data_IF_933763003556
#
_entry.id   IF_933763003556
#
_cell.length_a   1.000
_cell.length_b   1.000
_cell.length_c   1.000
_cell.angle_alpha   90.00
_cell.angle_beta   90.00
_cell.angle_gamma   90.00
#
_symmetry.space_group_name_H-M   'P 1'
#
loop_
_entity.id
_entity.type
_entity.pdbx_description
1 polymer ?
#
# COMPACT_ATOMS: atom_id res chain seq x y z
N UNK A 1 -3.05 -40.17 12.75
CA UNK A 1 -2.81 -39.26 11.23
C UNK A 1 -3.76 -38.63 10.90
N UNK A 2 -4.83 -38.50 11.33
CA UNK A 2 -5.83 -37.76 10.91
C UNK A 2 -6.37 -36.10 11.19
N UNK A 3 -5.54 -35.75 11.91
CA UNK A 3 -5.53 -34.26 12.45
C UNK A 3 -4.75 -33.47 11.80
N UNK A 4 -3.77 -33.57 11.08
CA UNK A 4 -2.70 -32.83 10.84
C UNK A 4 -3.58 -31.95 9.14
N UNK A 5 -4.52 -33.26 9.36
CA UNK A 5 -5.24 -32.85 7.49
C UNK A 5 -6.07 -32.28 7.44
N UNK A 6 -6.61 -32.21 8.37
CA UNK A 6 -8.02 -30.99 8.73
C UNK A 6 -7.47 -29.81 9.12
N UNK A 7 -6.49 -29.90 10.11
CA UNK A 7 -6.15 -28.41 10.28
C UNK A 7 -5.37 -27.50 9.05
N UNK A 8 -4.64 -28.40 8.40
CA UNK A 8 -4.21 -27.73 6.72
C UNK A 8 -5.10 -27.22 6.10
N UNK A 9 -6.58 -28.17 5.69
CA UNK A 9 -7.40 -27.77 5.29
C UNK A 9 -8.24 -26.58 5.47
N UNK A 10 -8.37 -26.11 6.77
CA UNK A 10 -8.61 -24.93 7.71
C UNK A 10 -7.63 -23.77 7.45
N UNK A 11 -6.55 -24.07 7.01
CA UNK A 11 -5.64 -22.91 7.02
C UNK A 11 -5.61 -22.69 5.68
N UNK A 12 -5.75 -23.64 4.69
CA UNK A 12 -6.01 -23.14 3.02
C UNK A 12 -7.55 -22.42 2.81
N UNK A 13 -8.45 -22.79 3.84
CA UNK A 13 -9.51 -22.26 2.88
C UNK A 13 -9.38 -21.02 3.99
N UNK A 14 -8.75 -20.35 5.15
CA UNK A 14 -9.12 -18.93 5.72
C UNK A 14 -8.11 -18.27 5.19
N UNK A 15 -7.06 -18.57 4.11
CA UNK A 15 -6.53 -17.52 3.41
C UNK A 15 -6.60 -17.81 2.22
N UNK A 16 -7.66 -18.40 1.39
CA UNK A 16 -8.17 -18.26 0.25
C UNK A 16 -9.53 -17.07 0.25
N UNK A 17 -10.00 -17.44 1.34
CA UNK A 17 -11.29 -16.59 1.74
C UNK A 17 -10.80 -15.02 1.91
N UNK A 18 -9.49 -14.83 2.57
CA UNK A 18 -8.88 -13.59 2.90
C UNK A 18 -8.55 -12.85 1.51
N UNK A 19 -7.26 -13.83 0.72
CA UNK A 19 -7.21 -13.78 -0.41
C UNK A 19 -8.31 -12.86 -1.39
N UNK A 20 -9.55 -13.85 -1.36
CA UNK A 20 -10.97 -13.26 -1.87
C UNK A 20 -11.11 -11.86 -1.42
N UNK A 21 -11.64 -11.75 -0.06
CA UNK A 21 -11.97 -10.70 0.34
C UNK A 21 -11.06 -9.21 0.24
N UNK A 22 -10.09 -9.41 0.06
CA UNK A 22 -8.44 -8.60 -0.07
C UNK A 22 -8.81 -7.63 -1.67
N UNK A 23 -9.25 -9.00 -2.84
CA UNK A 23 -9.51 -8.56 -3.99
C UNK A 23 -10.73 -7.57 -4.11
N UNK A 24 -11.46 -8.51 -3.42
CA UNK A 24 -13.22 -7.42 -3.44
C UNK A 24 -12.80 -5.82 -2.65
N UNK A 25 -12.54 -5.64 -1.52
CA UNK A 25 -11.65 -4.42 -1.05
C UNK A 25 -10.75 -3.87 -2.12
N UNK A 26 -9.84 -3.93 -2.55
CA UNK A 26 -9.18 -3.21 -3.70
C UNK A 26 -10.12 -2.49 -4.53
N UNK A 27 -10.77 -3.66 -5.02
CA UNK A 27 -11.76 -2.95 -6.00
C UNK A 27 -12.82 -1.86 -5.60
N UNK A 28 -13.83 -1.95 -4.77
CA UNK A 28 -14.01 -1.03 -3.81
C UNK A 28 -13.37 0.61 -3.44
N UNK A 29 -12.45 0.18 -2.99
CA UNK A 29 -11.69 1.24 -2.60
C UNK A 29 -10.65 1.89 -3.21
N UNK A 30 -10.32 1.74 -4.97
CA UNK A 30 -9.60 1.84 -5.55
C UNK A 30 -9.11 3.39 -5.78
N UNK A 31 -10.17 3.81 -6.04
CA UNK A 31 -10.17 5.49 -5.71
C UNK A 31 -9.45 6.05 -4.83
N UNK A 32 -9.38 5.52 -3.59
CA UNK A 32 -8.57 5.84 -2.72
C UNK A 32 -7.26 5.32 -2.53
N UNK A 33 -7.25 3.95 -2.39
CA UNK A 33 -5.65 3.30 -2.29
C UNK A 33 -5.30 3.55 -3.48
N UNK A 34 -5.16 4.45 -4.53
CA UNK A 34 -4.50 4.85 -5.84
C UNK A 34 -3.61 6.01 -5.33
N UNK A 35 -4.09 6.68 -4.26
CA UNK A 35 -3.90 7.59 -3.39
C UNK A 35 -2.70 8.07 -2.56
N UNK A 36 -2.91 6.67 -1.32
CA UNK A 36 -2.05 5.95 -0.45
C UNK A 36 -0.96 5.40 -0.45
N UNK A 37 -1.18 4.60 -2.06
CA UNK A 37 0.10 3.53 -2.01
C UNK A 37 1.29 3.77 -2.92
N UNK A 38 2.57 4.20 -1.81
CA UNK A 38 3.53 3.88 -2.51
C UNK A 38 4.19 3.15 -3.31
N UNK A 39 4.40 3.23 -4.94
CA UNK A 39 4.77 1.97 -5.43
C UNK A 39 5.64 1.70 -5.41
N UNK A 40 6.75 2.24 -5.40
CA UNK A 40 8.44 1.91 -5.92
C UNK A 40 8.48 1.37 -4.60
N UNK A 41 8.82 1.58 -3.19
CA UNK A 41 9.18 0.55 -2.23
C UNK A 41 8.62 -0.39 -2.12
N UNK A 42 7.10 -0.72 -2.56
CA UNK A 42 6.22 -1.25 -2.23
C UNK A 42 6.37 -2.83 -3.45
N UNK A 43 6.77 -2.25 -4.38
CA UNK A 43 7.12 -3.30 -5.69
C UNK A 43 7.92 -4.68 -5.12
N UNK A 44 9.61 -3.81 -4.51
CA UNK A 44 10.43 -4.37 -4.01
C UNK A 44 10.11 -5.51 -3.02
N UNK A 45 8.65 -5.23 -2.28
CA UNK A 45 8.51 -6.29 -1.51
C UNK A 45 7.60 -7.18 -1.84
N UNK A 46 6.99 -7.11 -3.04
CA UNK A 46 5.76 -7.77 -3.73
C UNK A 46 6.58 -8.98 -4.33
N UNK A 47 6.83 -10.23 -3.74
CA UNK A 47 7.39 -11.68 -4.22
C UNK A 47 6.12 -12.11 -4.83
N UNK A 48 4.94 -11.91 -4.60
CA UNK A 48 4.09 -13.15 -5.46
C UNK A 48 3.54 -12.26 -6.85
N UNK A 49 4.65 -11.24 -7.09
CA UNK A 49 4.56 -10.41 -8.53
C UNK A 49 5.85 -11.06 -9.20
N UNK A 50 5.54 -11.68 -10.47
CA UNK A 50 6.62 -11.79 -11.05
C UNK A 50 7.48 -10.83 -11.28
N UNK A 51 8.45 -11.13 -12.35
CA UNK A 51 9.72 -10.26 -12.32
C UNK A 51 9.39 -9.02 -13.87
N UNK A 52 8.91 -9.72 -14.69
CA UNK A 52 7.94 -8.93 -15.98
C UNK A 52 7.24 -8.19 -15.79
N UNK A 53 6.19 -8.25 -14.39
CA UNK A 53 5.01 -7.54 -14.22
C UNK A 53 5.29 -6.30 -13.27
N UNK A 54 6.69 -6.62 -12.25
CA UNK A 54 7.20 -5.73 -11.87
C UNK A 54 7.84 -4.88 -12.88
N UNK A 55 8.40 -5.10 -13.86
CA UNK A 55 8.90 -3.73 -14.59
C UNK A 55 7.89 -3.29 -15.78
N UNK A 56 6.88 -4.03 -15.76
CA UNK A 56 5.77 -2.95 -16.34
C UNK A 56 5.33 -2.17 -15.75
N UNK A 57 4.94 -2.49 -14.36
CA UNK A 57 4.45 -1.57 -13.22
C UNK A 57 5.85 -0.34 -12.78
N UNK A 58 6.88 -0.44 -13.13
CA UNK A 58 8.39 0.51 -12.72
C UNK A 58 7.92 1.22 -14.15
N UNK A 59 8.09 1.02 -15.58
CA UNK A 59 7.95 1.32 -16.60
C UNK A 59 6.73 2.58 -16.46
N UNK A 60 5.68 2.28 -15.99
CA UNK A 60 4.49 3.28 -15.58
C UNK A 60 4.45 4.02 -14.86
N UNK A 61 5.46 3.47 -13.93
CA UNK A 61 5.13 4.70 -12.91
C UNK A 61 6.80 6.09 -12.98
N UNK A 62 7.82 5.71 -13.63
CA UNK A 62 8.38 6.69 -14.83
C UNK A 62 7.82 7.68 -15.93
N UNK A 63 6.86 6.45 -16.38
CA UNK A 63 6.22 7.84 -17.62
C UNK A 63 5.00 8.45 -17.05
N UNK A 64 4.31 7.38 -15.74
CA UNK A 64 2.77 8.40 -15.19
C UNK A 64 2.49 8.69 -13.98
N UNK A 65 3.67 8.93 -13.42
CA UNK A 65 3.54 8.86 -11.75
C UNK A 65 2.85 7.92 -11.06
N UNK A 66 3.39 7.87 -9.81
CA UNK A 66 3.04 6.99 -8.61
C UNK A 66 1.38 6.65 -8.41
N UNK A 67 0.79 8.01 -9.06
CA UNK A 67 -0.67 7.19 -9.16
C UNK A 67 -1.14 6.47 -9.97
N UNK A 68 -0.77 6.73 -11.07
CA UNK A 68 -1.23 5.83 -12.41
C UNK A 68 -0.87 4.03 -12.34
N UNK A 69 0.74 4.19 -11.62
CA UNK A 69 1.05 3.46 -11.50
C UNK A 69 0.71 2.38 -10.30
N UNK A 70 0.33 3.17 -9.45
CA UNK A 70 -0.67 2.21 -7.97
C UNK A 70 -2.38 2.08 -8.41
N UNK A 71 -2.98 2.86 -9.64
CA UNK A 71 -3.79 2.21 -10.18
C UNK A 71 -3.73 0.99 -10.97
N UNK A 72 -2.75 1.18 -11.51
CA UNK A 72 -2.10 -0.49 -12.60
C UNK A 72 -1.79 -1.43 -11.79
N UNK A 73 -1.30 -0.98 -10.97
CA UNK A 73 -0.58 -2.43 -9.79
C UNK A 73 -2.14 -2.86 -9.27
N UNK A 74 -2.76 -1.95 -8.43
CA UNK A 74 -4.27 -2.65 -8.30
C UNK A 74 -5.35 -3.37 -9.62
N UNK A 75 -5.05 -3.19 -10.38
CA UNK A 75 -5.53 -3.67 -11.45
C UNK A 75 -5.02 -5.07 -11.66
N UNK A 76 -3.55 -4.95 -12.29
CA UNK A 76 -2.65 -6.83 -12.46
C UNK A 76 -3.26 -7.06 -10.96
N UNK A 77 -3.47 -6.70 -9.82
CA UNK A 77 -3.71 -7.20 -8.69
C UNK A 77 -4.90 -7.86 -9.15
N UNK A 78 -6.07 -7.82 -8.98
CA UNK A 78 -7.50 -7.59 -9.33
C UNK A 78 -8.08 -8.91 -10.36
N UNK A 79 -7.05 -8.28 -11.30
CA UNK A 79 -7.73 -9.56 -12.74
C UNK A 79 -6.52 -10.93 -12.92
N UNK A 80 -5.37 -10.47 -11.60
CA UNK A 80 -4.73 -11.86 -11.72
C UNK A 80 -5.23 -13.09 -11.03
N UNK A 81 -5.18 -13.89 -11.60
CA UNK A 81 -6.04 -15.48 -11.38
C UNK A 81 -5.19 -16.37 -10.49
N UNK A 82 -3.73 -16.18 -10.43
CA UNK A 82 -2.80 -17.22 -10.39
C UNK A 82 -1.72 -16.43 -9.18
N UNK A 83 -2.08 -16.28 -8.88
CA UNK A 83 -1.09 -15.83 -7.67
C UNK A 83 -1.33 -17.06 -6.18
N UNK A 84 -0.14 -17.10 -5.18
CA UNK A 84 -0.24 -18.21 -4.41
C UNK A 84 -0.97 -17.87 -3.10
N UNK A 85 -1.53 -18.70 -2.69
CA UNK A 85 -2.09 -18.36 -1.33
C UNK A 85 -1.09 -17.87 -0.42
N UNK A 86 -1.88 -16.55 0.03
CA UNK A 86 -1.54 -15.70 0.93
C UNK A 86 -0.72 -14.68 0.71
N UNK A 87 -0.90 -14.02 -0.76
CA UNK A 87 -0.67 -12.96 -1.36
C UNK A 87 -0.85 -11.62 -0.78
N UNK A 88 -2.15 -12.18 -0.09
CA UNK A 88 -3.13 -10.77 0.69
C UNK A 88 -2.41 -10.29 2.08
N UNK A 89 -1.80 -11.18 2.57
CA UNK A 89 -0.59 -10.95 3.99
C UNK A 89 0.16 -10.34 3.66
N UNK A 90 0.87 -11.05 2.60
CA UNK A 90 2.17 -10.64 1.87
C UNK A 90 1.78 -8.83 1.26
N UNK A 91 0.42 -8.21 0.73
CA UNK A 91 0.71 -7.16 0.32
C UNK A 91 -0.03 -6.18 1.52
N UNK A 92 -0.65 -6.68 3.02
CA UNK A 92 -0.54 -6.27 3.77
C UNK A 92 0.54 -5.77 4.34
N UNK A 93 1.78 -7.05 5.06
CA UNK A 93 2.47 -6.50 5.28
C UNK A 93 3.83 -5.85 4.52
N UNK A 94 3.64 -5.99 3.25
CA UNK A 94 4.43 -4.83 2.42
C UNK A 94 4.15 -3.57 2.50
N UNK A 95 2.68 -3.33 2.46
CA UNK A 95 2.00 -1.99 2.99
C UNK A 95 2.50 -1.03 4.54
N UNK A 96 2.34 -2.08 5.05
CA UNK A 96 2.98 -1.52 6.88
C UNK A 96 4.25 -1.21 6.49
N UNK A 97 5.30 -1.93 6.25
CA UNK A 97 6.39 -2.09 6.37
C UNK A 97 7.17 -0.63 5.18
N UNK A 98 6.59 -0.42 4.02
CA UNK A 98 7.01 0.78 3.39
C UNK A 98 6.08 2.23 4.02
N UNK A 99 5.56 2.00 4.93
CA UNK A 99 4.61 3.35 5.97
C UNK A 99 3.45 3.67 5.36
N UNK A 100 2.66 2.59 4.23
CA UNK A 100 1.38 3.30 4.18
C UNK A 100 0.39 2.29 4.33
N UNK A 101 0.62 2.71 6.19
CA UNK A 101 -0.45 1.76 7.30
C UNK A 101 -1.69 2.30 6.63
N UNK A 102 -2.30 3.71 6.35
CA UNK A 102 -3.83 3.50 5.72
C UNK A 102 -4.42 2.90 5.09
N UNK A 103 -3.20 2.50 4.22
CA UNK A 103 -3.63 1.50 2.68
C UNK A 103 -4.04 0.06 3.21
N UNK A 104 -2.41 -0.37 4.27
CA UNK A 104 -2.86 -1.64 5.00
C UNK A 104 -4.19 -1.12 5.79
N UNK A 105 -4.49 -0.47 6.40
CA UNK A 105 -6.13 -0.66 6.87
C UNK A 105 -7.23 -0.77 6.09
N UNK A 106 -6.78 0.07 5.21
CA UNK A 106 -8.02 0.04 4.22
C UNK A 106 -8.06 -1.39 3.44
N UNK A 107 -7.18 -2.35 2.91
CA UNK A 107 -6.98 -3.52 3.01
C UNK A 107 -7.09 -4.86 3.82
N UNK A 108 -7.34 -4.39 4.99
CA UNK A 108 -7.91 -5.39 5.96
C UNK A 108 -9.26 -4.54 6.75
N UNK A 109 -9.78 -4.13 5.72
CA UNK A 109 -11.29 -3.97 5.73
C UNK A 109 -11.94 -2.97 6.92
N UNK A 110 -10.69 -2.33 7.51
CA UNK A 110 -10.57 -1.40 8.63
C UNK A 110 -10.49 -0.07 8.38
N UNK A 111 -11.36 0.49 7.64
CA UNK A 111 -10.59 2.01 7.07
C UNK A 111 -10.68 3.42 7.99
N UNK A 112 -9.99 3.87 7.89
CA UNK A 112 -10.37 5.43 8.98
C UNK A 112 -11.76 5.93 9.11
N UNK A 113 -12.34 5.80 10.26
CA UNK A 113 -13.23 6.84 10.38
C UNK A 113 -13.56 8.55 8.99
N UNK A 114 -14.65 8.54 8.74
CA UNK A 114 -14.88 9.23 7.60
C UNK A 114 -14.32 10.63 8.10
N UNK A 115 -14.39 11.29 9.08
CA UNK A 115 -14.15 12.14 9.95
C UNK A 115 -12.71 12.20 10.32
N UNK A 116 -11.95 11.56 10.66
CA UNK A 116 -10.70 11.57 10.77
C UNK A 116 -9.51 11.92 9.48
N UNK A 117 -10.26 11.17 8.27
CA UNK A 117 -9.88 11.17 7.01
C UNK A 117 -10.36 12.14 6.37
N UNK A 118 -11.54 13.21 6.67
CA UNK A 118 -11.53 14.73 6.13
C UNK A 118 -10.51 15.34 6.65
N UNK A 119 -10.38 15.30 7.73
CA UNK A 119 -9.16 15.94 8.39
C UNK A 119 -8.09 16.05 7.57
N UNK A 120 -7.27 14.76 7.62
CA UNK A 120 -6.36 14.54 7.04
C UNK A 120 -6.11 15.10 5.44
N UNK A 121 -7.26 14.51 4.69
CA UNK A 121 -7.31 15.13 3.50
C UNK A 121 -7.00 16.56 3.51
N UNK A 122 -7.71 17.70 4.17
CA UNK A 122 -7.40 18.65 4.62
C UNK A 122 -6.06 19.47 4.65
N UNK A 123 -5.48 18.54 5.47
CA UNK A 123 -4.01 18.65 5.88
C UNK A 123 -3.37 18.64 4.53
N UNK A 124 -3.67 17.46 3.96
CA UNK A 124 -2.76 17.36 2.48
C UNK A 124 -3.02 18.51 1.65
N UNK A 125 -4.40 18.99 1.54
CA UNK A 125 -4.65 20.19 1.10
C UNK A 125 -3.83 21.70 1.42
N UNK A 126 -3.93 21.80 2.61
CA UNK A 126 -3.01 22.50 3.07
C UNK A 126 -1.29 22.59 2.03
N UNK A 127 -0.88 21.42 2.94
CA UNK A 127 0.48 21.09 2.41
C UNK A 127 0.90 21.71 0.86
N UNK A 128 -0.14 21.00 -0.09
CA UNK A 128 -0.29 21.40 -1.49
C UNK A 128 -0.26 23.25 -1.66
N UNK A 129 -1.04 23.60 -1.02
CA UNK A 129 -0.86 25.13 -1.26
C UNK A 129 -0.17 25.81 -0.65
N UNK A 130 1.02 25.26 0.27
CA UNK A 130 1.94 25.85 0.93
C UNK A 130 3.22 25.27 0.62
N UNK A 131 3.15 24.56 -0.87
CA UNK A 131 4.26 24.05 -1.32
C UNK A 131 5.35 24.76 -1.58
N UNK A 132 4.92 26.29 -2.07
CA UNK A 132 6.16 26.90 -2.88
C UNK A 132 6.97 28.37 -1.39
N UNK A 133 5.57 27.55 -0.27
CA UNK A 133 6.39 28.69 0.69
C UNK A 133 7.38 27.31 2.02
N UNK A 134 6.81 26.04 1.35
CA UNK A 134 7.66 25.10 2.17
C UNK A 134 8.95 24.87 1.65
N UNK A 135 8.75 25.31 0.30
CA UNK A 135 10.48 25.05 -0.20
C UNK A 135 11.74 25.64 0.70
N UNK A 136 11.42 26.65 1.61
CA UNK A 136 12.60 26.98 2.53
C UNK A 136 12.90 27.09 3.49
N UNK A 137 11.86 25.10 4.04
CA UNK A 137 11.74 24.66 5.31
C UNK A 137 13.48 24.39 5.82
N UNK A 138 13.80 24.16 6.43
CA UNK A 138 14.93 23.83 7.01
C UNK A 138 14.65 21.88 6.56
N UNK A 139 14.81 21.32 6.02
CA UNK A 139 14.37 19.81 5.83
C UNK A 139 14.85 19.26 6.66
N UNK A 140 16.38 19.17 6.75
CA UNK A 140 17.06 18.70 7.86
C UNK A 140 16.14 18.57 9.56
N UNK A 141 16.34 19.60 10.39
CA UNK A 141 14.89 20.15 11.29
C UNK A 141 13.92 19.09 11.41
N UNK A 142 12.90 19.28 10.12
CA UNK A 142 11.55 18.94 10.26
C UNK A 142 11.92 17.55 9.68
N UNK A 143 12.65 17.00 9.12
CA UNK A 143 12.79 15.37 8.86
C UNK A 143 12.87 14.94 9.93
N UNK A 144 13.99 15.13 11.14
CA UNK A 144 14.22 14.81 12.47
C UNK A 144 12.90 14.31 13.32
N UNK A 145 12.40 15.59 13.16
CA UNK A 145 11.03 15.97 13.95
C UNK A 145 9.73 14.72 13.30
N UNK A 146 9.71 14.96 12.13
CA UNK A 146 8.33 13.86 11.67
C UNK A 146 9.32 12.38 11.62
N UNK A 147 10.70 12.24 11.44
CA UNK A 147 10.69 10.80 12.29
C UNK A 147 10.47 10.44 13.53
N UNK A 148 11.00 11.31 14.53
CA UNK A 148 10.46 11.17 16.08
C UNK A 148 9.05 11.10 15.79
N UNK A 149 8.21 11.77 15.19
CA UNK A 149 6.65 11.11 15.03
C UNK A 149 6.24 10.56 14.21
N UNK A 150 6.91 9.23 14.01
CA UNK A 150 6.64 8.25 12.82
C UNK A 150 5.86 8.23 11.80
N UNK A 151 6.05 10.13 11.34
CA UNK A 151 5.61 10.22 9.92
C UNK A 151 6.05 9.78 8.66
N UNK A 152 7.73 9.70 9.07
CA UNK A 152 8.42 9.06 7.84
C UNK A 152 9.34 7.95 7.82
N UNK A 153 9.60 7.34 7.30
CA UNK A 153 10.19 5.60 6.92
C UNK A 153 11.51 5.86 7.28
N UNK A 154 12.56 4.97 7.68
CA UNK A 154 13.91 5.26 7.43
C UNK A 154 14.38 5.59 6.10
N UNK A 155 13.48 4.75 5.41
CA UNK A 155 14.01 5.14 3.55
C UNK A 155 13.68 6.16 3.32
N UNK A 156 12.45 7.09 3.49
CA UNK A 156 12.18 8.23 3.86
C UNK A 156 13.12 9.79 3.84
N UNK A 157 13.64 9.53 4.96
CA UNK A 157 15.11 9.94 5.50
C UNK A 157 16.54 9.77 4.73
N UNK A 158 16.44 8.89 4.35
CA UNK A 158 17.88 8.32 3.82
C UNK A 158 18.00 8.90 1.76
N UNK A 159 17.19 9.59 1.43
CA UNK A 159 16.05 10.02 -0.16
C UNK A 159 15.78 11.40 0.23
#
# INVERSE_FOLDING_TARGET
RTSDGSIQQYLIKMSSDQDAETRHVLSCFRERLKRLIQVEPLLDLLHFLEPDRKDRIKAKLREEGNINAAVFLIDEIINSKNYEQGWSRELITALETVGCKNAAKYVLNSPPEPTEEAVNDSCVRLIDLLQLTLVNMKTGDVCAHCRALELLTQEDQEN
#
